data_IF_335528887844
#
_entry.id   IF_335528887844
#
_cell.length_a   1.000
_cell.length_b   1.000
_cell.length_c   1.000
_cell.angle_alpha   90.00
_cell.angle_beta   90.00
_cell.angle_gamma   90.00
#
_symmetry.space_group_name_H-M   'P 1'
#
loop_
_entity.id
_entity.type
_entity.pdbx_description
1 polymer ?
#
# COMPACT_ATOMS: atom_id res chain seq x y z
N UNK A 1 0.28 -4.72 -6.38
CA UNK A 1 1.31 -4.86 -6.94
C UNK A 1 2.74 -4.57 -5.85
N UNK A 2 2.06 -4.05 -4.65
CA UNK A 2 2.60 -3.55 -3.45
C UNK A 2 3.24 -4.20 -2.48
N UNK A 3 3.32 -5.48 -2.45
CA UNK A 3 4.10 -6.64 -1.62
C UNK A 3 5.69 -5.72 -1.42
N UNK A 4 6.04 -6.09 -0.58
CA UNK A 4 7.37 -5.61 -0.35
C UNK A 4 8.21 -6.97 -0.30
N UNK A 5 9.61 -6.86 -1.18
CA UNK A 5 10.45 -7.90 -1.02
C UNK A 5 10.25 -9.38 -0.39
N UNK A 6 10.33 -9.02 0.90
CA UNK A 6 9.99 -9.53 1.78
C UNK A 6 8.77 -10.55 1.49
N UNK A 7 7.60 -9.76 1.64
CA UNK A 7 6.38 -10.26 1.17
C UNK A 7 6.37 -10.74 -0.06
N UNK A 8 6.86 -10.79 -0.92
CA UNK A 8 6.57 -10.76 -2.95
C UNK A 8 7.76 -12.57 -2.64
N UNK A 9 8.50 -12.82 -1.73
CA UNK A 9 9.56 -13.74 -1.74
C UNK A 9 8.92 -14.91 -0.52
N UNK A 10 8.32 -14.24 0.31
CA UNK A 10 7.20 -15.76 0.81
C UNK A 10 6.24 -16.22 -0.41
N UNK A 11 5.90 -15.41 -1.28
CA UNK A 11 4.77 -15.96 -2.40
C UNK A 11 5.40 -16.54 -3.03
N UNK A 12 7.03 -15.99 -3.97
CA UNK A 12 7.28 -16.80 -4.49
C UNK A 12 8.10 -18.52 -4.25
N UNK A 13 8.42 -18.26 -2.69
CA UNK A 13 9.10 -19.47 -1.93
C UNK A 13 7.75 -20.88 -1.56
N UNK A 14 6.49 -20.25 -1.65
CA UNK A 14 5.36 -21.03 -1.80
C UNK A 14 5.16 -22.18 -3.00
N UNK A 15 5.43 -21.31 -4.46
CA UNK A 15 5.93 -22.14 -5.59
C UNK A 15 7.07 -22.59 -6.00
N UNK A 16 8.19 -22.70 -5.30
CA UNK A 16 8.82 -23.21 -5.28
C UNK A 16 10.32 -22.26 -5.53
N UNK A 17 9.89 -20.57 -6.04
CA UNK A 17 10.68 -20.25 -6.70
C UNK A 17 11.76 -19.62 -5.83
N UNK A 18 12.93 -18.76 -5.92
CA UNK A 18 13.75 -17.96 -4.95
C UNK A 18 13.71 -16.44 -5.29
N UNK A 19 13.81 -16.03 -4.27
CA UNK A 19 13.30 -14.50 -3.89
C UNK A 19 14.53 -13.52 -4.18
N UNK A 20 15.01 -13.65 -5.71
CA UNK A 20 15.30 -12.52 -6.11
C UNK A 20 14.97 -11.94 -7.21
N UNK A 21 15.72 -10.73 -7.79
CA UNK A 21 15.07 -9.72 -8.35
C UNK A 21 14.72 -10.21 -9.91
N UNK A 22 15.47 -10.98 -10.55
CA UNK A 22 14.65 -11.39 -11.74
C UNK A 22 13.36 -11.97 -11.98
N UNK A 23 13.11 -12.47 -10.44
CA UNK A 23 12.44 -13.42 -10.31
C UNK A 23 10.96 -12.73 -10.16
N UNK A 24 11.13 -11.26 -9.44
CA UNK A 24 10.25 -10.07 -8.70
C UNK A 24 9.87 -9.84 -9.92
N UNK A 25 10.68 -9.38 -11.12
CA UNK A 25 11.07 -8.57 -11.94
C UNK A 25 9.71 -9.40 -12.92
N UNK A 26 10.58 -10.19 -13.37
CA UNK A 26 9.24 -11.51 -14.40
C UNK A 26 7.92 -11.65 -13.66
N UNK A 27 7.81 -11.98 -12.46
CA UNK A 27 6.50 -11.87 -11.75
C UNK A 27 5.48 -10.65 -11.90
N UNK A 28 6.67 -9.51 -11.63
CA UNK A 28 5.30 -7.57 -11.89
C UNK A 28 4.99 -7.67 -13.27
N UNK A 29 5.87 -8.07 -14.00
CA UNK A 29 5.81 -8.06 -16.00
C UNK A 29 5.06 -8.87 -16.47
N UNK A 30 4.68 -10.21 -16.16
CA UNK A 30 3.47 -10.86 -16.08
C UNK A 30 2.47 -10.55 -15.84
N UNK A 31 1.93 -9.36 -14.33
CA UNK A 31 0.97 -9.35 -14.26
C UNK A 31 0.48 -7.75 -15.11
N UNK A 32 1.62 -6.67 -15.23
CA UNK A 32 1.27 -5.78 -16.14
C UNK A 32 0.62 -5.28 -17.45
N UNK A 33 1.80 -6.77 -18.30
CA UNK A 33 1.41 -7.12 -19.65
C UNK A 33 0.65 -8.34 -20.24
N UNK A 34 -0.75 -8.75 -19.09
CA UNK A 34 -1.27 -8.65 -19.25
C UNK A 34 -3.09 -8.41 -20.28
N UNK A 35 -2.83 -9.04 -21.67
CA UNK A 35 -3.53 -8.18 -22.62
C UNK A 35 -4.89 -8.16 -21.90
N UNK A 36 -5.31 -6.75 -22.39
CA UNK A 36 -6.69 -6.49 -21.62
C UNK A 36 -6.73 -5.71 -20.38
N UNK A 37 -5.56 -6.27 -19.46
CA UNK A 37 -5.93 -5.85 -18.62
C UNK A 37 -6.51 -4.02 -18.43
N UNK A 38 -6.01 -2.97 -18.45
CA UNK A 38 -6.64 -1.80 -18.99
C UNK A 38 -7.97 -1.93 -18.60
N UNK A 39 -9.11 -2.76 -19.44
CA UNK A 39 -10.34 -2.94 -18.94
C UNK A 39 -11.20 -3.07 -17.32
N UNK A 40 -9.99 -3.67 -17.14
CA UNK A 40 -10.83 -4.09 -16.39
C UNK A 40 -10.18 -3.43 -15.01
N UNK A 41 -9.20 -2.94 -14.41
CA UNK A 41 -8.28 -2.39 -13.17
C UNK A 41 -7.58 -1.17 -13.72
N UNK A 42 -8.40 -0.21 -13.23
CA UNK A 42 -8.25 1.30 -12.89
C UNK A 42 -7.07 2.15 -12.19
N UNK A 43 -6.70 1.19 -11.11
CA UNK A 43 -5.23 1.76 -10.75
C UNK A 43 -4.28 0.77 -10.26
N UNK A 44 -3.32 0.61 -10.28
CA UNK A 44 -1.90 -0.66 -9.46
C UNK A 44 -1.40 0.41 -8.91
N UNK A 45 -1.65 -0.14 -7.33
CA UNK A 45 -0.22 0.12 -6.08
C UNK A 45 0.45 -0.40 -6.44
N UNK A 46 1.85 0.11 -6.21
CA UNK A 46 3.30 -0.41 -6.45
C UNK A 46 4.22 -0.58 -5.13
N UNK A 47 4.87 -1.07 -4.96
CA UNK A 47 5.94 -0.78 -3.67
C UNK A 47 6.95 0.11 -4.53
N UNK A 48 8.13 0.76 -3.94
CA UNK A 48 8.94 1.66 -4.20
C UNK A 48 9.88 0.82 -5.43
N UNK A 49 10.39 0.31 -5.31
CA UNK A 49 11.08 -0.78 -6.03
C UNK A 49 10.29 -0.90 -7.86
N UNK A 50 8.83 -1.56 -7.80
CA UNK A 50 8.66 -1.87 -8.70
C UNK A 50 8.22 -0.39 -9.80
N UNK A 51 8.13 0.49 -9.03
CA UNK A 51 7.57 2.21 -9.61
C UNK A 51 9.10 2.58 -10.09
N UNK A 52 10.32 2.17 -9.86
CA UNK A 52 11.38 2.60 -10.79
C UNK A 52 11.69 1.39 -11.81
N UNK A 53 11.20 0.13 -11.61
CA UNK A 53 11.64 -0.73 -12.35
C UNK A 53 11.61 -0.81 -14.19
N UNK A 54 11.66 -1.18 -14.60
CA UNK A 54 11.83 -1.70 -16.38
C UNK A 54 11.33 -3.22 -15.98
N UNK A 55 10.12 -3.60 -17.11
CA UNK A 55 9.70 -4.65 -17.14
C UNK A 55 10.76 -5.58 -18.17
N UNK A 56 10.50 -6.98 -18.30
CA UNK A 56 11.64 -8.13 -18.71
C UNK A 56 11.73 -7.54 -20.26
N UNK A 57 11.01 -6.39 -21.00
CA UNK A 57 11.07 -5.90 -22.49
C UNK A 57 12.13 -4.77 -21.85
N UNK A 58 12.59 -3.99 -21.37
CA UNK A 58 12.89 -2.86 -21.21
C UNK A 58 12.19 -1.49 -20.81
N UNK A 59 10.91 -1.74 -20.81
CA UNK A 59 10.07 -0.38 -20.67
C UNK A 59 9.38 -0.44 -19.51
N UNK A 60 9.41 0.69 -18.61
CA UNK A 60 9.48 1.04 -17.54
C UNK A 60 7.86 0.76 -17.41
N UNK A 61 7.98 0.13 -15.77
CA UNK A 61 6.28 -0.83 -15.53
C UNK A 61 5.40 0.37 -15.57
N UNK A 62 5.87 2.04 -15.00
CA UNK A 62 4.39 3.03 -15.23
C UNK A 62 4.08 3.35 -16.14
N UNK A 63 4.98 3.09 -17.42
CA UNK A 63 5.05 3.60 -19.04
C UNK A 63 3.80 2.12 -18.97
N UNK A 64 3.77 1.29 -18.96
CA UNK A 64 2.82 0.17 -19.17
C UNK A 64 1.63 0.25 -18.73
N UNK A 65 1.96 0.62 -17.32
CA UNK A 65 0.08 0.68 -16.57
C UNK A 65 -0.21 2.04 -17.37
N UNK A 66 0.22 3.40 -17.46
CA UNK A 66 -0.24 4.53 -18.35
C UNK A 66 -0.46 4.17 -19.90
N UNK A 67 -0.06 3.42 -20.20
CA UNK A 67 -0.19 2.98 -22.12
C UNK A 67 -1.59 2.25 -21.93
N UNK A 68 -2.15 1.66 -20.80
CA UNK A 68 -3.12 0.99 -20.55
C UNK A 68 -4.34 1.61 -19.89
N UNK A 69 -4.19 2.40 -19.63
CA UNK A 69 -5.57 3.44 -18.62
C UNK A 69 -4.78 3.50 -17.26
N UNK A 70 -4.06 2.57 -16.88
CA UNK A 70 -4.05 2.24 -15.78
C UNK A 70 -3.45 3.02 -14.57
N UNK A 71 -3.99 3.59 -13.45
CA UNK A 71 -3.48 4.83 -13.12
C UNK A 71 -2.46 3.85 -11.99
N UNK A 72 -1.28 4.72 -11.95
CA UNK A 72 -0.17 4.14 -10.92
C UNK A 72 -0.48 4.68 -9.68
N UNK A 73 -0.06 3.71 -8.89
CA UNK A 73 -0.39 4.05 -7.39
C UNK A 73 1.05 3.89 -6.70
N UNK A 74 1.33 4.27 -5.59
CA UNK A 74 2.30 4.29 -4.57
C UNK A 74 2.51 3.50 -3.15
N UNK A 75 3.04 2.58 -2.17
CA UNK A 75 2.22 2.55 -1.15
C UNK A 75 3.50 3.06 -0.27
N UNK A 76 3.35 3.81 0.55
CA UNK A 76 4.16 5.47 1.08
C UNK A 76 4.73 4.94 2.96
N UNK A 77 4.14 3.71 2.90
CA UNK A 77 4.65 2.81 4.72
C UNK A 77 5.56 2.48 4.42
N UNK A 78 6.18 2.36 5.92
CA UNK A 78 7.08 1.82 5.95
C UNK A 78 6.99 0.41 7.12
N UNK A 79 6.12 0.21 7.23
CA UNK A 79 5.70 -1.05 8.34
C UNK A 79 5.31 -0.91 9.44
N UNK A 80 5.18 -1.54 9.61
CA UNK A 80 4.67 -1.96 11.41
C UNK A 80 5.75 -2.23 12.64
N UNK A 81 5.80 -1.50 13.76
CA UNK A 81 6.79 -2.18 14.54
C UNK A 81 5.85 -2.06 15.71
N UNK A 82 6.42 -2.25 17.00
CA UNK A 82 5.74 -2.13 18.47
C UNK A 82 5.35 -1.12 18.85
N UNK A 83 4.22 -1.11 19.61
CA UNK A 83 3.80 0.07 19.95
C UNK A 83 3.84 0.11 21.44
N UNK A 84 4.85 0.57 21.76
CA UNK A 84 4.99 0.71 23.48
C UNK A 84 4.31 1.00 24.22
N UNK A 85 4.09 0.27 25.57
CA UNK A 85 2.60 0.85 26.43
C UNK A 85 1.41 0.39 25.78
N UNK A 86 1.15 -0.56 24.85
CA UNK A 86 -0.05 -1.18 24.50
C UNK A 86 0.07 -2.56 24.71
N UNK A 87 -0.97 -3.24 24.07
CA UNK A 87 -1.09 -5.03 24.54
C UNK A 87 -0.32 -5.66 23.45
N UNK A 88 0.45 -5.46 23.35
CA UNK A 88 1.44 -6.30 21.84
C UNK A 88 1.04 -6.20 20.50
N UNK A 89 0.63 -4.75 20.52
CA UNK A 89 -0.03 -4.02 19.10
C UNK A 89 1.23 -3.27 18.14
N UNK A 90 1.04 -2.83 17.27
CA UNK A 90 1.58 -2.34 16.39
C UNK A 90 1.16 -1.30 15.98
N UNK A 91 2.55 0.30 15.32
CA UNK A 91 2.06 1.24 15.04
C UNK A 91 2.73 1.30 13.57
N UNK A 92 2.35 1.95 12.64
CA UNK A 92 2.57 2.12 11.48
C UNK A 92 3.76 3.32 11.26
N UNK A 93 5.22 3.25 10.61
CA UNK A 93 5.76 4.24 10.43
C UNK A 93 5.79 4.50 8.77
N UNK A 94 6.63 5.92 8.76
CA UNK A 94 6.90 6.27 7.19
C UNK A 94 6.37 7.75 7.34
N UNK A 95 6.15 8.79 8.33
CA UNK A 95 5.58 9.89 8.06
C UNK A 95 7.08 10.60 8.00
N UNK A 96 8.11 10.15 8.45
CA UNK A 96 9.57 10.76 8.28
C UNK A 96 9.41 11.64 6.73
N UNK A 97 9.65 12.47 6.50
CA UNK A 97 10.01 13.08 4.76
C UNK A 97 9.38 12.75 4.67
N UNK A 98 7.97 11.94 4.17
CA UNK A 98 6.90 11.84 3.53
C UNK A 98 6.44 12.61 2.05
N UNK A 99 6.47 13.93 2.66
CA UNK A 99 6.17 14.86 1.24
C UNK A 99 7.34 14.95 0.63
N UNK A 100 8.44 15.34 0.67
CA UNK A 100 9.59 14.89 -0.32
C UNK A 100 9.59 13.65 -0.88
N UNK A 101 9.37 12.44 -0.29
CA UNK A 101 9.40 11.11 -1.51
C UNK A 101 7.94 11.24 -2.16
N UNK A 102 6.75 11.95 -2.06
CA UNK A 102 5.56 11.81 -2.12
C UNK A 102 5.96 12.66 -3.94
N UNK A 103 6.58 13.92 -3.40
CA UNK A 103 6.86 14.82 -4.84
C UNK A 103 7.88 14.04 -5.68
N UNK A 104 8.48 13.14 -5.45
CA UNK A 104 9.38 12.37 -5.84
C UNK A 104 8.51 11.25 -6.90
N UNK A 105 7.80 10.76 -5.67
CA UNK A 105 7.04 9.44 -6.36
C UNK A 105 6.20 10.47 -7.60
N UNK A 106 5.65 10.78 -8.03
CA UNK A 106 4.64 11.64 -8.45
C UNK A 106 5.17 12.26 -9.73
N UNK A 107 6.71 12.84 -9.49
CA UNK A 107 7.57 13.29 -10.95
C UNK A 107 7.69 11.66 -11.20
N UNK A 108 7.60 10.38 -11.06
CA UNK A 108 8.14 9.26 -11.47
C UNK A 108 7.05 8.38 -11.98
N UNK A 109 5.56 9.48 -11.88
CA UNK A 109 4.55 8.67 -12.65
C UNK A 109 2.93 8.74 -11.73
N UNK A 110 3.31 8.82 -10.13
CA UNK A 110 2.27 8.05 -9.10
C UNK A 110 0.98 8.86 -8.73
N UNK A 111 -0.11 9.27 -8.64
CA UNK A 111 -1.15 9.57 -8.91
C UNK A 111 -2.09 9.67 -7.73
N UNK A 112 -1.70 8.38 -7.02
CA UNK A 112 -2.64 8.05 -5.34
C UNK A 112 -1.39 7.50 -4.54
N UNK A 113 -1.54 7.37 -3.26
CA UNK A 113 -0.72 6.96 -2.33
C UNK A 113 -1.72 5.80 -1.69
N UNK A 114 -1.16 4.97 -0.96
CA UNK A 114 -1.26 4.11 0.13
C UNK A 114 -0.82 3.66 1.46
N UNK A 115 -1.41 3.76 2.44
CA UNK A 115 -0.60 3.45 3.65
C UNK A 115 -1.68 2.46 4.48
N UNK A 116 -0.84 1.47 4.92
CA UNK A 116 -1.45 0.08 5.63
C UNK A 116 -1.17 0.19 7.46
N UNK A 117 -2.07 0.47 7.71
CA UNK A 117 -1.72 0.24 9.63
C UNK A 117 -2.67 -0.56 9.96
N UNK A 118 -2.55 -1.62 11.00
CA UNK A 118 -3.26 -2.87 11.63
C UNK A 118 -3.61 -2.49 12.95
N UNK A 119 -4.92 -2.48 13.44
CA UNK A 119 -5.27 -2.78 14.94
C UNK A 119 -5.91 -4.57 15.08
N UNK A 120 -5.64 -4.42 16.27
CA UNK A 120 -5.54 -5.77 16.80
C UNK A 120 -7.15 -6.09 17.15
N UNK A 121 -7.54 -6.99 16.97
CA UNK A 121 -9.58 -7.50 17.29
C UNK A 121 -9.50 -7.90 18.86
N UNK A 122 -8.55 -9.12 18.91
CA UNK A 122 -9.20 -10.73 19.71
C UNK A 122 -9.17 -10.37 21.17
N UNK A 123 -8.76 -9.30 21.51
CA UNK A 123 -8.92 -8.68 22.94
C UNK A 123 -9.53 -7.16 22.99
N UNK A 124 -10.26 -6.68 21.47
CA UNK A 124 -10.39 -5.56 21.50
C UNK A 124 -9.04 -4.70 20.73
N UNK A 125 -8.78 -3.57 20.57
CA UNK A 125 -7.98 -2.74 20.07
C UNK A 125 -7.53 -1.99 22.00
N UNK A 126 -6.17 -1.45 22.14
CA UNK A 126 -6.62 -0.72 22.86
C UNK A 126 -6.69 0.84 22.56
N UNK A 127 -6.90 1.77 23.02
CA UNK A 127 -7.81 3.08 23.04
C UNK A 127 -6.01 3.56 22.63
N UNK A 128 -5.36 3.55 22.77
CA UNK A 128 -3.89 4.01 22.30
C UNK A 128 -3.73 3.49 20.86
N UNK A 129 -3.79 2.12 20.43
CA UNK A 129 -3.45 1.51 19.47
C UNK A 129 -4.45 2.52 17.94
N UNK A 130 -6.02 2.60 18.54
CA UNK A 130 -6.88 3.23 17.78
C UNK A 130 -6.32 4.63 17.49
N UNK A 131 -6.21 5.24 18.96
CA UNK A 131 -5.63 6.63 18.19
C UNK A 131 -4.65 6.60 17.62
N UNK A 132 -3.66 6.19 17.91
CA UNK A 132 -2.06 5.84 17.11
C UNK A 132 -2.64 5.27 15.68
N UNK A 133 -3.51 4.46 15.55
CA UNK A 133 -3.78 4.30 14.14
C UNK A 133 -4.69 5.68 12.89
N UNK A 134 -5.50 6.02 13.87
CA UNK A 134 -6.07 7.03 13.29
C UNK A 134 -5.35 8.48 13.03
N UNK A 135 -4.25 8.77 14.07
CA UNK A 135 -3.26 10.05 13.79
C UNK A 135 -2.26 9.61 12.94
N UNK A 136 -1.56 8.52 12.65
CA UNK A 136 -1.02 8.44 11.57
C UNK A 136 -1.44 8.72 10.23
N UNK A 137 -2.88 8.03 10.20
CA UNK A 137 -3.63 7.81 8.65
C UNK A 137 -4.37 9.73 8.32
N UNK A 138 -4.55 10.04 9.48
CA UNK A 138 -5.02 11.72 9.09
C UNK A 138 -3.79 12.19 8.67
N UNK A 139 -2.34 11.61 9.30
CA UNK A 139 -1.35 12.73 8.53
C UNK A 139 -0.93 11.82 7.55
N UNK A 140 -0.69 11.51 7.26
CA UNK A 140 -0.42 10.40 5.78
C UNK A 140 -1.05 11.41 4.94
N UNK A 141 -2.77 11.10 4.74
CA UNK A 141 -3.66 11.51 3.92
C UNK A 141 -3.58 13.10 3.85
N UNK A 142 -3.04 14.16 4.63
CA UNK A 142 -2.75 15.57 4.65
C UNK A 142 -2.36 15.84 3.64
N UNK A 143 -1.01 15.02 3.86
CA UNK A 143 0.52 14.81 3.37
C UNK A 143 0.33 14.65 1.86
N UNK A 144 -0.37 13.43 2.08
CA UNK A 144 -0.72 13.01 0.22
C UNK A 144 -1.26 14.05 -0.63
N UNK A 145 -2.24 14.55 -0.04
CA UNK A 145 -3.33 15.55 -0.67
C UNK A 145 -2.57 16.83 -0.95
N UNK A 146 -1.85 17.47 0.21
CA UNK A 146 -0.98 18.92 0.02
C UNK A 146 0.41 18.22 -1.54
N UNK A 147 0.43 17.44 -1.71
CA UNK A 147 1.61 16.52 -2.83
C UNK A 147 0.74 16.03 -3.99
N UNK A 148 -0.20 16.27 -3.86
CA UNK A 148 -1.05 15.88 -5.58
C UNK A 148 -1.35 14.13 -5.72
N UNK A 149 -0.80 13.43 -4.53
CA UNK A 149 -0.52 11.92 -4.87
C UNK A 149 -1.91 11.48 -3.93
N UNK A 150 -3.32 12.39 -4.12
CA UNK A 150 -3.99 11.72 -3.47
C UNK A 150 -5.49 12.03 -4.55
N UNK A 151 -5.41 12.01 -5.24
CA UNK A 151 -6.42 12.52 -6.68
C UNK A 151 -5.82 12.20 -7.97
N UNK A 152 -5.97 11.66 -9.06
CA UNK A 152 -7.15 11.19 -10.49
C UNK A 152 -8.07 12.45 -10.06
N UNK A 153 -7.78 13.84 -10.59
CA UNK A 153 -9.08 14.97 -11.25
C UNK A 153 -10.43 14.33 -10.83
N UNK A 154 -10.66 14.76 -9.05
CA UNK A 154 -12.41 15.29 -9.04
C UNK A 154 -13.31 13.88 -8.87
N UNK A 155 -13.37 12.82 -9.32
CA UNK A 155 -13.62 11.78 -9.29
C UNK A 155 -13.32 10.53 -9.21
N UNK A 156 -11.67 10.11 -8.03
CA UNK A 156 -11.31 8.87 -7.81
C UNK A 156 -11.11 8.02 -6.54
N UNK A 157 -11.65 7.03 -6.33
CA UNK A 157 -11.31 6.29 -4.76
C UNK A 157 -10.43 7.25 -4.24
N UNK A 158 -10.38 7.86 -2.95
CA UNK A 158 -8.53 7.95 -2.39
C UNK A 158 -8.81 5.90 -1.30
N UNK A 159 -7.75 5.44 -1.27
CA UNK A 159 -8.23 3.99 -0.78
C UNK A 159 -7.00 4.25 0.22
N UNK A 160 -8.10 4.41 1.32
CA UNK A 160 -7.41 4.20 2.87
C UNK A 160 -7.56 2.63 3.25
N UNK A 161 -6.69 2.07 3.87
CA UNK A 161 -7.12 0.79 4.54
C UNK A 161 -6.79 0.03 5.78
N UNK A 162 -7.79 -0.07 6.50
CA UNK A 162 -7.22 -0.43 8.33
C UNK A 162 -7.54 -1.96 7.85
N UNK A 163 -6.36 -2.89 7.87
CA UNK A 163 -6.98 -4.16 7.65
C UNK A 163 -6.59 -4.81 9.23
N UNK A 164 -7.92 -5.48 9.80
CA UNK A 164 -8.07 -6.15 11.32
C UNK A 164 -7.11 -7.50 11.10
N UNK A 165 -6.04 -7.46 12.05
CA UNK A 165 -5.24 -8.49 12.44
C UNK A 165 -6.60 -9.91 12.83
N UNK A 166 -6.83 -10.44 12.03
CA UNK A 166 -7.92 -11.47 12.89
C UNK A 166 -7.16 -12.99 12.91
N UNK A 167 -7.28 -13.22 14.20
CA UNK A 167 -7.27 -14.70 14.47
C UNK A 167 -8.08 -15.66 14.18
N UNK A 168 -8.33 -17.03 14.08
CA UNK A 168 -9.31 -17.57 13.49
C UNK A 168 -10.13 -17.97 14.64
N UNK A 169 -10.97 -17.58 14.89
CA UNK A 169 -12.11 -17.39 16.06
C UNK A 169 -13.35 -16.55 15.65
N UNK A 170 -14.53 -16.43 16.00
CA UNK A 170 -15.75 -15.75 14.98
C UNK A 170 -15.70 -13.91 15.32
N UNK A 171 -16.43 -13.68 14.30
CA UNK A 171 -16.41 -12.04 13.91
C UNK A 171 -16.97 -11.42 15.34
N UNK A 172 -16.38 -10.76 16.06
CA UNK A 172 -17.05 -9.69 17.00
C UNK A 172 -16.25 -7.98 15.49
N UNK A 173 -17.67 -7.46 15.62
CA UNK A 173 -17.73 -6.36 14.35
C UNK A 173 -17.64 -5.00 16.15
N UNK A 174 -16.49 -4.39 15.95
CA UNK A 174 -16.26 -3.14 16.70
C UNK A 174 -16.62 -2.10 15.51
N UNK A 175 -18.25 -1.57 15.31
CA UNK A 175 -18.67 -0.32 15.22
C UNK A 175 -18.23 0.76 16.28
N UNK A 176 -17.94 1.78 15.99
CA UNK A 176 -17.57 3.05 17.37
C UNK A 176 -18.97 3.55 18.04
N UNK A 177 -19.01 4.14 18.89
CA UNK A 177 -20.53 4.36 19.38
C UNK A 177 -21.05 5.67 18.80
N UNK A 178 -22.57 5.67 18.51
CA UNK A 178 -23.12 6.50 17.65
C UNK A 178 -23.02 7.36 18.80
N UNK A 179 -22.44 8.50 17.80
CA UNK A 179 -22.78 10.11 18.47
C UNK A 179 -24.18 10.81 18.38
N UNK A 180 -24.71 10.72 19.25
CA UNK A 180 -26.64 11.39 19.39
C UNK A 180 -25.67 12.99 19.29
#
# INVERSE_FOLDING_TARGET
MDESNVTCGKRLASIGLENTEANLQAYRTLLVTAPGLGQYISGAILFEETLYQSATDGRKIVDILTEQGIVPGIKVDKGLVPLAGSNDESWCQGLDGLAAREAAYYQQGARFAKWRTVVSIPNGPSELAVKEAAWGLARYAAISQDNGVSSPSTDGPSAQAVQPKRSRKPNVRVTGPEWE
#
